data_IF_628276638434
#
_entry.id   IF_628276638434
#
_cell.length_a   1.000
_cell.length_b   1.000
_cell.length_c   1.000
_cell.angle_alpha   90.00
_cell.angle_beta   90.00
_cell.angle_gamma   90.00
#
_symmetry.space_group_name_H-M   'P 1'
#
loop_
_entity.id
_entity.type
_entity.pdbx_description
1 polymer ?
#
# COMPACT_ATOMS: atom_id res chain seq x y z
N UNK A 1 -14.45 9.90 12.50
CA UNK A 1 -14.52 8.25 12.35
C UNK A 1 -14.87 8.45 10.91
N UNK A 2 -16.24 8.53 9.73
CA UNK A 2 -15.92 8.56 8.77
C UNK A 2 -15.23 8.26 8.29
N UNK A 3 -13.98 9.09 7.77
CA UNK A 3 -12.83 9.56 7.10
C UNK A 3 -12.22 8.41 7.16
N UNK A 4 -11.99 7.91 8.48
CA UNK A 4 -11.17 6.67 8.74
C UNK A 4 -11.53 5.35 8.16
N UNK A 5 -12.83 5.45 8.23
CA UNK A 5 -13.41 4.12 7.27
C UNK A 5 -13.65 4.08 5.87
N UNK A 6 -13.53 5.57 5.45
CA UNK A 6 -13.69 5.65 4.19
C UNK A 6 -12.36 5.19 3.72
N UNK A 7 -11.25 6.24 4.40
CA UNK A 7 -9.63 5.29 3.45
C UNK A 7 -9.11 4.33 3.63
N UNK A 8 -9.69 3.22 4.71
CA UNK A 8 -10.03 1.86 4.53
C UNK A 8 -10.88 0.82 3.21
N UNK A 9 -11.63 1.51 3.17
CA UNK A 9 -13.01 1.37 2.19
C UNK A 9 -11.89 1.77 1.10
N UNK A 10 -11.02 2.79 0.44
CA UNK A 10 -10.26 2.88 -0.87
C UNK A 10 -9.20 2.46 -0.59
N UNK A 11 -8.16 1.70 0.78
CA UNK A 11 -7.32 1.30 0.24
C UNK A 11 -7.53 -0.17 0.02
N UNK A 12 -9.10 -0.88 0.54
CA UNK A 12 -9.20 -2.10 -0.12
C UNK A 12 -9.42 -1.65 -1.61
N UNK A 13 -10.56 -1.11 -2.28
CA UNK A 13 -11.14 -0.43 -3.42
C UNK A 13 -9.70 -0.74 -4.23
N UNK A 14 -8.83 0.25 -3.76
CA UNK A 14 -7.54 0.12 -4.85
C UNK A 14 -6.46 -1.08 -4.59
N UNK A 15 -6.45 -2.06 -3.98
CA UNK A 15 -5.76 -3.32 -3.72
C UNK A 15 -6.60 -3.77 -4.55
N UNK A 16 -8.08 -4.42 -4.74
CA UNK A 16 -8.93 -5.31 -5.26
C UNK A 16 -8.90 -4.80 -6.63
N UNK A 17 -8.67 -3.98 -7.17
CA UNK A 17 -8.36 -3.12 -8.85
C UNK A 17 -7.03 -3.81 -8.89
N UNK A 18 -6.20 -3.63 -8.11
CA UNK A 18 -4.98 -3.84 -8.82
C UNK A 18 -4.36 -5.69 -9.33
N UNK A 19 -5.47 -6.77 -7.74
CA UNK A 19 -5.46 -7.39 -7.83
C UNK A 19 -6.33 -8.25 -9.07
N UNK A 20 -7.62 -7.53 -9.54
CA UNK A 20 -8.43 -7.70 -10.64
C UNK A 20 -7.59 -7.40 -11.99
N UNK A 21 -6.95 -6.09 -12.43
CA UNK A 21 -6.56 -5.89 -13.20
C UNK A 21 -5.19 -6.38 -13.38
N UNK A 22 -3.91 -6.58 -12.44
CA UNK A 22 -2.64 -6.96 -12.70
C UNK A 22 -2.49 -8.06 -12.19
N UNK A 23 -3.14 -9.41 -12.18
CA UNK A 23 -2.69 -10.51 -11.73
C UNK A 23 -1.46 -11.33 -12.00
N UNK A 24 -1.04 -11.37 -12.87
CA UNK A 24 0.35 -11.93 -13.36
C UNK A 24 1.45 -11.26 -12.82
N UNK A 25 1.31 -9.72 -12.89
CA UNK A 25 2.23 -9.15 -11.91
C UNK A 25 2.35 -8.96 -10.58
N UNK A 26 1.11 -9.28 -10.30
CA UNK A 26 1.32 -9.68 -8.58
C UNK A 26 1.63 -10.90 -8.47
N UNK A 27 1.36 -12.28 -9.07
CA UNK A 27 1.97 -12.84 -9.04
C UNK A 27 3.64 -13.28 -9.26
N UNK A 28 4.54 -12.36 -9.90
CA UNK A 28 5.50 -12.28 -10.00
C UNK A 28 5.95 -11.34 -8.87
N UNK A 29 5.21 -10.40 -8.60
CA UNK A 29 6.09 -9.67 -7.46
C UNK A 29 5.94 -10.47 -5.62
N UNK A 30 5.00 -11.20 -6.00
CA UNK A 30 4.76 -12.34 -4.69
C UNK A 30 6.11 -13.29 -4.66
N UNK A 31 5.99 -13.82 -5.46
CA UNK A 31 7.64 -15.31 -6.01
C UNK A 31 8.38 -14.38 -5.60
N UNK A 32 8.98 -13.05 -5.94
CA UNK A 32 9.90 -11.91 -5.98
C UNK A 32 10.13 -11.83 -4.51
N UNK A 33 9.23 -11.27 -4.00
CA UNK A 33 9.16 -10.82 -2.68
C UNK A 33 8.87 -12.22 -1.19
N UNK A 34 8.69 -13.29 -1.62
CA UNK A 34 9.16 -14.53 -1.08
C UNK A 34 10.35 -14.72 -1.05
N UNK A 35 11.45 -14.72 -1.63
CA UNK A 35 12.76 -15.14 -1.62
C UNK A 35 13.27 -14.00 -1.19
N UNK A 36 12.76 -12.87 -1.04
CA UNK A 36 13.39 -11.87 -0.57
C UNK A 36 14.29 -11.48 1.37
N UNK A 37 15.32 -11.05 1.44
CA UNK A 37 15.33 -11.02 2.81
C UNK A 37 13.96 -10.20 3.71
N UNK A 38 14.08 -10.43 5.14
CA UNK A 38 12.83 -10.11 5.81
C UNK A 38 13.19 -9.07 6.38
N UNK A 39 14.27 -8.48 6.27
CA UNK A 39 14.68 -6.96 6.34
C UNK A 39 14.58 -5.90 5.38
N UNK A 40 14.73 -6.29 4.25
CA UNK A 40 14.56 -5.93 2.80
C UNK A 40 13.06 -5.10 2.84
N UNK A 41 12.24 -6.59 3.38
CA UNK A 41 10.81 -6.83 3.14
C UNK A 41 10.14 -5.11 4.35
N UNK A 42 10.59 -5.20 5.73
CA UNK A 42 10.11 -4.98 6.68
C UNK A 42 10.79 -2.99 6.40
N UNK A 43 12.15 -2.78 5.70
CA UNK A 43 12.29 -1.67 4.97
C UNK A 43 11.40 -0.96 3.84
N UNK A 44 11.27 -1.84 3.04
CA UNK A 44 9.79 -1.20 2.23
C UNK A 44 8.62 -1.00 2.61
N UNK A 45 8.17 -1.93 3.76
CA UNK A 45 6.93 -1.90 4.18
C UNK A 45 6.80 -0.60 5.17
N UNK A 46 8.03 -0.28 6.52
CA UNK A 46 8.21 0.75 6.86
C UNK A 46 8.15 2.48 6.13
N UNK A 47 8.86 2.51 4.96
CA UNK A 47 9.07 2.99 3.39
C UNK A 47 7.44 3.88 3.26
N UNK A 48 7.18 2.92 2.44
CA UNK A 48 5.36 2.80 2.27
C UNK A 48 4.42 3.65 3.41
N UNK A 49 4.61 3.07 4.58
CA UNK A 49 4.18 3.86 5.95
C UNK A 49 3.83 4.91 5.82
N UNK A 50 5.76 5.50 6.12
CA UNK A 50 6.01 6.58 6.12
C UNK A 50 5.70 7.93 5.42
N UNK A 51 5.52 7.24 3.59
CA UNK A 51 5.15 8.11 2.61
C UNK A 51 3.41 7.79 2.93
N UNK A 52 2.80 6.92 2.96
CA UNK A 52 1.40 7.28 3.00
C UNK A 52 1.28 8.21 4.05
N UNK A 53 1.69 8.40 5.55
CA UNK A 53 1.36 9.17 6.47
C UNK A 53 1.47 10.61 5.88
N UNK A 54 2.94 11.11 5.27
CA UNK A 54 3.27 12.20 4.42
C UNK A 54 2.25 12.54 3.44
N UNK A 55 1.98 11.90 2.99
CA UNK A 55 0.64 12.11 1.83
C UNK A 55 -0.56 12.66 2.59
N UNK A 56 -0.82 11.64 3.49
CA UNK A 56 -2.32 12.17 4.52
C UNK A 56 -2.01 13.71 5.15
N UNK A 57 -0.32 13.61 5.76
CA UNK A 57 -0.45 14.57 6.47
C UNK A 57 -0.56 15.72 5.95
N UNK A 58 0.10 15.93 4.75
CA UNK A 58 -0.14 17.07 3.62
C UNK A 58 -1.20 17.27 2.96
N UNK A 59 -1.97 16.19 2.72
CA UNK A 59 -3.79 17.02 2.27
C UNK A 59 -4.00 17.32 3.10
N UNK A 60 -4.17 17.05 4.54
CA UNK A 60 -4.66 17.59 5.45
C UNK A 60 -3.77 18.93 5.75
N UNK A 61 -2.85 19.23 5.23
CA UNK A 61 -2.15 20.30 5.90
C UNK A 61 -2.29 21.55 5.02
N UNK A 62 -2.93 21.05 3.48
CA UNK A 62 -2.76 22.24 2.44
C UNK A 62 -4.64 22.61 2.18
N UNK A 63 -5.21 22.03 2.61
CA UNK A 63 -6.84 22.00 2.32
C UNK A 63 -7.63 22.25 3.91
#
# INVERSE_FOLDING_TARGET
>A
MRDFAAAIGLVFAIEGMLMAGFTDQMRKSMAAAARENPNTLRGVGLGAALVGVAIVWASRSLL
#
